data_IF_781085382118
#
_entry.id   IF_781085382118
#
_cell.length_a   1.000
_cell.length_b   1.000
_cell.length_c   1.000
_cell.angle_alpha   90.00
_cell.angle_beta   90.00
_cell.angle_gamma   90.00
#
_symmetry.space_group_name_H-M   'P 1'
#
loop_
_entity.id
_entity.type
_entity.pdbx_description
1 polymer ?
#
# COMPACT_ATOMS: atom_id res chain seq x y z
N UNK A 1 4.84 6.66 4.20
CA UNK A 1 4.67 7.67 3.03
C UNK A 1 3.09 7.82 2.55
N UNK A 2 2.19 8.39 2.17
CA UNK A 2 1.06 8.92 1.91
C UNK A 2 1.11 9.19 0.92
N UNK A 3 0.43 8.51 -0.08
CA UNK A 3 -0.24 8.77 -1.65
C UNK A 3 -1.28 8.92 -2.01
N UNK A 4 -1.95 9.40 -3.04
CA UNK A 4 -2.96 9.54 -3.41
C UNK A 4 -3.42 7.80 -4.10
N UNK A 5 -4.28 7.55 -4.26
CA UNK A 5 -4.47 5.96 -5.37
C UNK A 5 -3.74 5.95 -6.60
N UNK A 6 -4.35 7.46 -7.28
CA UNK A 6 -3.66 7.40 -8.36
C UNK A 6 -1.59 7.55 -8.51
N UNK A 7 -1.65 7.92 -7.83
CA UNK A 7 -0.01 7.85 -7.75
C UNK A 7 0.61 6.26 -6.88
N UNK A 8 -0.32 5.85 -5.88
CA UNK A 8 0.26 4.34 -5.30
C UNK A 8 0.32 2.96 -6.80
N UNK A 9 -0.85 2.92 -7.16
CA UNK A 9 -0.83 2.64 -8.60
C UNK A 9 0.59 1.79 -9.84
N UNK A 10 1.26 3.50 -9.31
CA UNK A 10 2.46 3.06 -10.54
C UNK A 10 3.89 3.02 -9.43
N UNK A 11 3.92 2.90 -7.98
CA UNK A 11 4.75 2.24 -7.73
C UNK A 11 4.49 1.00 -6.78
N UNK A 12 5.82 0.45 -6.58
CA UNK A 12 6.25 -0.99 -6.42
C UNK A 12 5.35 -1.12 -4.35
N UNK A 13 4.71 -2.20 -4.58
CA UNK A 13 4.24 -2.74 -3.17
C UNK A 13 5.32 -3.42 -2.30
N UNK A 14 5.86 -3.25 -1.61
CA UNK A 14 6.73 -3.93 -0.77
C UNK A 14 6.02 -5.26 -0.17
N UNK A 15 4.92 -5.38 -0.19
CA UNK A 15 3.79 -6.20 0.52
C UNK A 15 3.02 -7.44 -0.71
N UNK A 16 3.10 -6.75 -2.16
CA UNK A 16 3.15 -7.77 -2.97
C UNK A 16 3.89 -8.33 -3.61
N UNK A 17 4.76 -9.03 -3.23
CA UNK A 17 5.76 -9.73 -4.17
C UNK A 17 5.34 -11.20 -4.67
N UNK A 18 5.72 -11.18 -6.12
CA UNK A 18 5.57 -13.06 -6.38
C UNK A 18 6.46 -13.73 -5.91
N UNK A 19 6.07 -15.19 -5.90
CA UNK A 19 6.89 -16.56 -5.48
C UNK A 19 8.41 -16.16 -5.97
N UNK A 20 8.59 -15.25 -7.64
CA UNK A 20 9.93 -14.80 -7.87
C UNK A 20 10.23 -13.66 -7.71
N UNK A 21 10.14 -13.13 -6.30
CA UNK A 21 10.59 -11.83 -5.87
C UNK A 21 10.76 -11.11 -6.34
N UNK A 22 9.92 -10.60 -7.30
CA UNK A 22 9.48 -9.42 -7.77
C UNK A 22 8.51 -8.64 -7.33
N UNK A 23 8.32 -7.51 -6.85
CA UNK A 23 7.65 -6.17 -6.68
C UNK A 23 6.56 -6.09 -7.70
N UNK A 24 5.41 -6.29 -7.08
CA UNK A 24 4.25 -5.53 -8.41
C UNK A 24 3.88 -4.06 -7.83
N UNK A 25 3.21 -3.36 -8.36
CA UNK A 25 2.33 -1.93 -8.42
C UNK A 25 1.54 -2.34 -7.29
N UNK A 26 1.65 -1.53 -6.54
CA UNK A 26 0.49 -0.98 -5.26
C UNK A 26 -0.77 -1.10 -6.01
N UNK A 27 -1.86 -1.79 -6.07
CA UNK A 27 -3.09 -1.93 -7.00
C UNK A 27 -4.14 -0.73 -6.73
N UNK A 28 -3.72 0.30 -5.68
CA UNK A 28 -4.40 0.82 -4.98
C UNK A 28 -5.48 0.51 -4.17
N UNK A 29 -6.76 0.85 -4.74
CA UNK A 29 -8.00 0.26 -3.76
C UNK A 29 -7.80 -1.45 -3.86
N UNK A 30 -7.65 -1.61 -5.21
CA UNK A 30 -7.64 -2.93 -5.41
C UNK A 30 -6.43 -3.72 -4.71
N UNK A 31 -6.03 -3.17 -4.24
CA UNK A 31 -4.64 -3.83 -3.22
C UNK A 31 -5.03 -4.26 -1.84
N UNK A 32 -5.27 -4.93 -1.26
CA UNK A 32 -5.88 -5.62 -0.02
C UNK A 32 -5.02 -5.41 0.97
N UNK A 33 -3.59 -4.76 0.84
CA UNK A 33 -2.90 -3.67 1.25
C UNK A 33 -2.93 -2.68 1.66
N UNK A 34 -3.71 -1.80 0.87
CA UNK A 34 -4.02 -0.58 0.82
C UNK A 34 -5.00 0.10 1.75
N UNK A 35 -4.57 0.87 2.45
CA UNK A 35 -4.94 1.63 3.51
C UNK A 35 -5.73 3.56 3.82
N UNK A 36 -6.41 3.69 3.54
CA UNK A 36 -7.12 4.37 3.26
C UNK A 36 -6.58 5.58 5.18
N UNK A 37 -5.61 6.47 4.67
CA UNK A 37 -5.11 7.34 5.85
C UNK A 37 -5.91 8.54 5.75
N UNK A 38 -6.57 9.13 4.84
CA UNK A 38 -7.28 10.75 4.27
C UNK A 38 -8.21 10.75 3.31
N UNK A 39 -9.18 9.76 3.20
CA UNK A 39 -10.18 9.27 2.14
C UNK A 39 -9.45 9.19 0.47
N UNK A 40 -8.71 9.97 -0.02
CA UNK A 40 -8.45 10.27 -1.09
C UNK A 40 -6.38 9.61 -0.89
N UNK A 41 -6.12 9.76 0.22
CA UNK A 41 -4.54 9.41 0.44
C UNK A 41 -4.94 7.95 1.20
N UNK A 42 -3.53 7.12 0.36
CA UNK A 42 -3.08 6.08 1.63
C UNK A 42 -2.05 5.37 1.42
N UNK A 43 -1.77 3.92 2.17
CA UNK A 43 -0.29 4.14 2.24
C UNK A 43 -0.27 2.03 1.89
N UNK A 44 0.35 1.33 1.48
CA UNK A 44 0.19 0.02 1.62
C UNK A 44 0.77 -0.52 3.15
N UNK A 45 -0.14 -1.06 3.88
CA UNK A 45 0.47 -1.68 5.09
C UNK A 45 -0.59 -2.74 5.55
N UNK A 46 0.00 -3.99 6.29
CA UNK A 46 -1.02 -5.01 6.77
C UNK A 46 -1.59 -4.56 7.93
N UNK A 47 -2.81 -4.96 8.03
CA UNK A 47 -3.49 -5.23 8.96
C UNK A 47 -3.23 -5.73 9.88
N UNK A 48 -3.22 -5.50 11.08
CA UNK A 48 -2.79 -5.47 12.38
C UNK A 48 -1.54 -4.93 13.15
N UNK A 49 -1.02 -3.80 12.60
CA UNK A 49 0.05 -3.32 12.67
C UNK A 49 -0.43 -1.75 13.17
N UNK A 50 -0.91 -1.47 14.22
CA UNK A 50 -1.45 0.30 14.34
C UNK A 50 0.13 0.74 14.31
N UNK A 51 0.77 1.65 13.38
CA UNK A 51 1.69 2.59 13.66
C UNK A 51 1.81 3.15 14.83
N UNK A 52 2.91 2.62 15.28
CA UNK A 52 3.42 3.30 16.90
C UNK A 52 2.88 4.68 17.11
N UNK A 53 2.07 5.18 17.72
CA UNK A 53 2.21 6.32 18.06
C UNK A 53 3.78 6.53 18.88
N UNK A 54 4.16 7.45 18.24
CA UNK A 54 5.23 7.92 19.02
C UNK A 54 5.50 9.47 18.47
#
# INVERSE_FOLDING_TARGET
>A
MLYPESEAKFKYCPYLMTSDDKMKFCQGTMCMMWRFADGEKGYCGLAGKPEDKK
#
